data_IF_753335465849
#
_entry.id   IF_753335465849
#
_cell.length_a   1.000
_cell.length_b   1.000
_cell.length_c   1.000
_cell.angle_alpha   90.00
_cell.angle_beta   90.00
_cell.angle_gamma   90.00
#
_symmetry.space_group_name_H-M   'P 1'
#
loop_
_entity.id
_entity.type
_entity.pdbx_description
1 polymer ?
#
# COMPACT_ATOMS: atom_id res chain seq x y z
N UNK A 1 23.20 -0.46 -2.22
CA UNK A 1 22.48 -0.39 -3.49
C UNK A 1 21.15 -0.54 -3.14
N UNK A 2 20.83 -2.24 -2.09
CA UNK A 2 19.83 -2.53 -2.16
C UNK A 2 18.94 -2.25 -1.12
N UNK A 3 19.44 -1.00 -0.32
CA UNK A 3 18.82 -0.10 0.66
C UNK A 3 17.90 0.88 0.14
N UNK A 4 18.46 1.22 -1.31
CA UNK A 4 18.17 2.48 -2.30
C UNK A 4 16.57 2.21 -2.87
N UNK A 5 17.15 0.79 -3.57
CA UNK A 5 16.16 -0.25 -4.55
C UNK A 5 15.02 -0.09 -3.72
N UNK A 6 15.09 -1.21 -2.17
CA UNK A 6 13.83 -1.15 -1.68
C UNK A 6 13.29 0.14 -1.31
N UNK A 7 13.91 1.09 -1.19
CA UNK A 7 13.10 2.68 -0.50
C UNK A 7 12.25 3.24 -2.19
N UNK A 8 13.10 2.89 -3.15
CA UNK A 8 12.31 3.34 -4.49
C UNK A 8 10.98 2.42 -4.96
N UNK A 9 10.86 1.55 -5.00
CA UNK A 9 9.94 -0.03 -4.89
C UNK A 9 9.07 0.74 -4.00
N UNK A 10 9.20 0.59 -2.68
CA UNK A 10 8.31 1.31 -1.77
C UNK A 10 7.39 2.34 -1.99
N UNK A 11 7.98 3.44 -2.62
CA UNK A 11 7.49 4.79 -2.98
C UNK A 11 6.54 4.50 -4.31
N UNK A 12 7.31 3.41 -5.49
CA UNK A 12 6.45 3.19 -6.40
C UNK A 12 5.30 2.39 -5.85
N UNK A 13 5.08 1.47 -5.37
CA UNK A 13 3.68 0.53 -4.98
C UNK A 13 3.20 1.44 -3.99
N UNK A 14 3.86 1.92 -3.10
CA UNK A 14 2.81 3.73 -2.24
C UNK A 14 1.98 4.79 -3.48
N UNK A 15 2.67 5.12 -4.46
CA UNK A 15 2.27 5.44 -5.37
C UNK A 15 1.46 4.80 -6.28
N UNK A 16 1.21 3.66 -6.89
CA UNK A 16 0.64 2.85 -7.45
C UNK A 16 -0.80 2.78 -6.42
N UNK A 17 -0.46 2.50 -5.00
CA UNK A 17 -1.79 2.31 -4.14
C UNK A 17 -2.74 4.02 -3.91
N UNK A 18 -1.81 4.48 -4.25
CA UNK A 18 -2.31 5.89 -4.10
C UNK A 18 -3.12 6.42 -5.09
N UNK A 19 -2.95 6.34 -6.32
CA UNK A 19 -3.63 6.29 -7.86
C UNK A 19 -4.39 5.42 -8.13
N UNK A 20 -4.20 4.18 -7.78
CA UNK A 20 -5.24 3.01 -7.60
C UNK A 20 -6.72 3.92 -6.99
N UNK A 21 -6.41 3.92 -5.62
CA UNK A 21 -7.08 4.73 -5.15
C UNK A 21 -8.37 6.08 -5.45
N UNK A 22 -7.39 6.92 -6.14
CA UNK A 22 -8.05 7.86 -6.83
C UNK A 22 -8.75 7.80 -7.94
N UNK A 23 -8.71 7.02 -8.68
CA UNK A 23 -8.63 6.75 -10.02
C UNK A 23 -10.03 5.92 -10.05
N UNK A 24 -10.32 5.15 -8.98
CA UNK A 24 -11.27 3.84 -9.02
C UNK A 24 -12.49 4.57 -8.74
N UNK A 25 -13.67 4.54 -9.41
CA UNK A 25 -15.26 4.55 -9.84
C UNK A 25 -15.62 4.23 -8.49
N UNK A 26 -16.36 5.17 -7.51
CA UNK A 26 -16.72 4.72 -6.17
C UNK A 26 -18.12 4.58 -6.30
N UNK A 27 -18.93 3.84 -5.81
CA UNK A 27 -20.31 4.13 -5.78
C UNK A 27 -21.06 5.08 -5.54
N UNK A 28 -22.12 6.16 -5.93
CA UNK A 28 -22.97 6.63 -4.85
C UNK A 28 -23.56 6.51 -4.18
N UNK A 29 -23.30 5.38 -3.47
CA UNK A 29 -24.07 5.22 -2.06
C UNK A 29 -23.52 5.49 -0.74
N UNK A 30 -24.08 6.20 0.10
CA UNK A 30 -23.73 6.03 1.60
C UNK A 30 -23.17 5.07 2.06
N UNK A 31 -21.99 4.68 2.18
CA UNK A 31 -21.32 3.43 2.83
C UNK A 31 -22.10 3.39 4.15
N UNK A 32 -22.29 3.95 4.85
CA UNK A 32 -22.58 3.58 6.26
C UNK A 32 -24.19 3.87 6.87
N UNK A 33 -24.95 3.49 5.21
CA UNK A 33 -26.46 3.53 5.37
C UNK A 33 -26.79 1.60 5.48
N UNK A 34 -27.90 1.70 6.13
CA UNK A 34 -28.31 0.17 6.68
C UNK A 34 -28.76 -0.47 5.10
N UNK A 35 -28.19 -1.32 4.64
CA UNK A 35 -28.16 -2.23 3.53
C UNK A 35 -27.27 -1.63 2.68
N UNK A 36 -26.56 -0.88 2.64
CA UNK A 36 -25.31 -0.20 1.41
C UNK A 36 -24.79 -1.42 1.37
N UNK A 37 -24.54 -2.34 1.89
CA UNK A 37 -23.55 -3.67 1.60
C UNK A 37 -24.03 -4.39 0.17
N UNK A 38 -25.48 -3.88 -0.25
CA UNK A 38 -26.01 -5.01 -1.12
C UNK A 38 -26.40 -4.00 -1.94
N UNK A 39 -25.58 -2.59 -2.42
CA UNK A 39 -25.65 -1.70 -3.12
C UNK A 39 -25.21 -2.20 -3.94
N UNK A 40 -25.34 -2.02 -5.56
CA UNK A 40 -24.78 -2.34 -6.76
C UNK A 40 -23.10 -1.23 -7.08
N UNK A 41 -21.92 -2.33 -6.40
CA UNK A 41 -20.50 -1.42 -6.75
C UNK A 41 -19.95 -1.58 -5.52
N UNK A 42 -20.80 -2.17 -4.34
CA UNK A 42 -20.01 -1.96 -2.98
C UNK A 42 -19.29 -3.49 -2.82
N UNK A 43 -19.42 -4.25 -3.57
CA UNK A 43 -18.16 -5.60 -3.28
C UNK A 43 -16.87 -5.00 -4.23
N UNK A 44 -17.29 -4.61 -4.92
CA UNK A 44 -15.67 -4.08 -6.30
C UNK A 44 -15.17 -2.97 -5.39
N UNK A 45 -16.01 -1.77 -4.73
CA UNK A 45 -15.13 -1.42 -3.56
C UNK A 45 -14.93 -1.59 -2.55
N UNK A 46 -15.35 -2.91 -1.52
CA UNK A 46 -14.37 -3.29 -1.04
C UNK A 46 -13.06 -4.06 -1.20
N UNK A 47 -13.18 -4.90 -2.26
CA UNK A 47 -12.27 -5.43 -3.09
C UNK A 47 -11.08 -4.49 -3.52
N UNK A 48 -11.27 -3.68 -4.01
CA UNK A 48 -10.68 -2.24 -4.31
C UNK A 48 -9.76 -1.62 -3.21
N UNK A 49 -10.30 -1.36 -2.14
CA UNK A 49 -9.65 -1.15 -0.80
C UNK A 49 -9.13 -2.28 0.07
N UNK A 50 -9.39 -3.35 -0.54
CA UNK A 50 -8.28 -4.83 -0.23
C UNK A 50 -6.98 -4.58 -0.55
N UNK A 51 -7.33 -4.22 -2.15
CA UNK A 51 -6.06 -4.04 -2.85
C UNK A 51 -5.22 -2.83 -3.02
N UNK A 52 -5.88 -1.38 -2.59
CA UNK A 52 -4.98 -0.68 -2.10
C UNK A 52 -4.43 -1.19 -0.89
N UNK A 53 -5.19 -1.11 0.17
CA UNK A 53 -4.24 -1.73 1.68
C UNK A 53 -3.41 -2.21 1.23
N UNK A 54 -3.28 -3.73 0.95
CA UNK A 54 -1.93 -4.43 0.70
C UNK A 54 -1.03 -3.77 -0.03
N UNK A 55 -1.35 -3.39 -1.38
CA UNK A 55 -0.02 -2.79 -1.90
C UNK A 55 0.46 -1.63 -1.04
N UNK A 56 -0.53 -0.57 -0.31
CA UNK A 56 0.11 0.72 0.48
C UNK A 56 0.94 0.11 1.38
N UNK A 57 0.76 -1.18 2.18
CA UNK A 57 1.16 -1.56 3.38
C UNK A 57 2.58 -2.50 2.56
N UNK A 58 3.05 -3.18 1.74
CA UNK A 58 3.46 -3.60 1.12
C UNK A 58 4.26 -2.33 0.55
N UNK A 59 3.91 -1.28 0.19
CA UNK A 59 5.08 -0.15 -0.27
C UNK A 59 5.74 0.33 0.65
N UNK A 60 5.08 0.25 1.79
CA UNK A 60 5.50 1.15 3.34
C UNK A 60 6.37 0.12 4.15
N UNK A 61 6.26 -0.84 4.13
CA UNK A 61 7.09 -2.28 4.63
C UNK A 61 8.36 -2.29 3.99
N UNK A 62 8.75 -2.31 2.49
CA UNK A 62 9.87 -2.28 1.69
C UNK A 62 10.42 -0.85 2.02
N UNK A 63 9.71 0.54 2.23
CA UNK A 63 10.32 1.33 2.20
C UNK A 63 11.26 1.94 3.76
N UNK A 64 10.27 1.40 4.64
CA UNK A 64 10.66 1.27 5.98
C UNK A 64 11.97 0.06 6.01
N UNK A 65 11.75 -0.90 5.45
CA UNK A 65 13.49 -1.43 5.58
C UNK A 65 14.46 -0.95 4.86
N UNK A 66 14.09 0.04 3.30
CA UNK A 66 15.47 0.31 3.04
C UNK A 66 15.75 1.21 3.60
N UNK A 67 14.81 1.65 4.73
CA UNK A 67 14.87 3.33 5.66
C UNK A 67 16.15 2.45 7.22
N UNK A 68 15.82 1.62 7.26
CA UNK A 68 16.55 0.69 8.52
C UNK A 68 17.46 0.47 8.54
N UNK A 69 17.84 -0.08 6.83
CA UNK A 69 19.10 -0.67 6.72
C UNK A 69 19.82 0.33 6.25
N UNK A 70 19.55 1.25 5.75
CA UNK A 70 20.32 2.64 5.47
C UNK A 70 20.82 3.21 6.39
N UNK A 71 20.28 3.26 7.95
CA UNK A 71 20.39 4.16 8.67
C UNK A 71 21.51 3.04 9.84
N UNK A 72 21.58 2.21 9.88
CA UNK A 72 22.35 1.07 10.51
C UNK A 72 23.47 0.48 9.81
N UNK A 73 24.21 0.34 8.99
CA UNK A 73 25.29 -0.54 8.05
C UNK A 73 25.72 -1.62 9.00
N UNK A 74 26.26 -1.20 10.20
CA UNK A 74 27.35 -2.18 11.81
C UNK A 74 25.95 -3.47 11.68
N UNK A 75 24.68 -3.40 11.81
CA UNK A 75 24.13 -4.88 11.91
C UNK A 75 24.36 -5.78 10.74
N UNK A 76 24.76 -5.50 9.52
CA UNK A 76 25.29 -6.01 8.91
C UNK A 76 26.86 -6.75 8.56
N UNK A 77 27.09 -6.48 9.27
CA UNK A 77 28.76 -7.08 9.80
C UNK A 77 29.36 -8.21 10.81
N UNK A 78 27.28 -8.37 11.43
CA UNK A 78 28.01 -9.50 12.22
C UNK A 78 27.32 -10.88 11.79
N UNK A 79 27.20 -11.34 10.49
CA UNK A 79 26.61 -12.66 10.09
C UNK A 79 27.62 -12.79 8.87
N UNK A 80 29.02 -12.88 9.34
CA UNK A 80 30.26 -13.22 8.99
C UNK A 80 30.65 -14.59 10.14
#
# INVERSE_FOLDING_TARGET
MISAIAKAFGFLLMGLAFAQWITFDYPDVNPFWSGAIFAPGMLSQFVNWIVVCVIGASGWGLFQYGRSRSSNPDRMKGTE
#
